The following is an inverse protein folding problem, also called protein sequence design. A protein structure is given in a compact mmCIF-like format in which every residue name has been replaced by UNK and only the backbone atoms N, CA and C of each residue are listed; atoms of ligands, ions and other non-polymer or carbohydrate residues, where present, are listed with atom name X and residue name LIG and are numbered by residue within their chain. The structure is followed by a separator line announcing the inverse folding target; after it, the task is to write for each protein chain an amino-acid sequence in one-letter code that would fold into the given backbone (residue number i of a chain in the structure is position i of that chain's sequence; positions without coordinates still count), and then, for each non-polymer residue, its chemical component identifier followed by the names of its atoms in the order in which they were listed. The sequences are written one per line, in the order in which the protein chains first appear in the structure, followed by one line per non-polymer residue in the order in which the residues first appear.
data_IF_286564606305
#
_entry.id   IF_286564606305
#
_cell.length_a   1.000
_cell.length_b   1.000
_cell.length_c   1.000
_cell.angle_alpha   90.00
_cell.angle_beta   90.00
_cell.angle_gamma   90.00
#
_symmetry.space_group_name_H-M   'P 1'
#
loop_
_entity.id
_entity.type
_entity.pdbx_description
1 polymer ?
#
# COMPACT_ATOMS: atom_id res chain seq x y z
N UNK A 1 5.20 -73.98 5.76
CA UNK A 1 5.02 -73.96 4.24
C UNK A 1 4.99 -72.34 4.87
N UNK A 2 6.61 -71.83 4.99
CA UNK A 2 7.31 -71.45 3.93
C UNK A 2 6.85 -71.15 2.90
N UNK A 3 7.12 -69.90 2.14
CA UNK A 3 8.73 -69.21 1.31
C UNK A 3 8.55 -67.42 1.67
N UNK A 4 9.85 -67.91 1.51
CA UNK A 4 11.08 -66.15 1.08
C UNK A 4 11.54 -66.39 0.27
N UNK A 5 11.51 -65.53 -0.88
CA UNK A 5 12.13 -64.89 -1.96
C UNK A 5 12.49 -63.44 -1.97
N UNK A 6 13.20 -62.57 -1.63
CA UNK A 6 14.40 -61.63 -1.95
C UNK A 6 14.70 -61.55 -3.48
N UNK A 7 15.25 -60.20 -3.43
CA UNK A 7 16.26 -59.89 -4.47
C UNK A 7 16.59 -59.57 -6.02
N UNK A 8 16.32 -58.67 -6.65
CA UNK A 8 17.52 -58.47 -7.19
C UNK A 8 17.37 -56.69 -8.13
N UNK A 9 18.06 -56.08 -7.92
CA UNK A 9 18.85 -55.18 -8.70
C UNK A 9 19.70 -55.31 -9.80
N UNK A 10 19.67 -54.71 -10.87
CA UNK A 10 20.81 -53.93 -11.45
C UNK A 10 21.18 -52.33 -11.82
N UNK A 11 21.94 -51.80 -11.06
CA UNK A 11 23.46 -51.93 -11.43
C UNK A 11 24.08 -51.59 -13.44
N UNK A 12 23.56 -50.12 -13.41
CA UNK A 12 25.20 -49.39 -14.62
C UNK A 12 25.37 -49.98 -14.89
N UNK A 13 25.99 -49.79 -16.35
CA UNK A 13 26.83 -48.64 -16.68
C UNK A 13 26.74 -48.19 -18.73
N UNK A 14 27.91 -47.61 -18.96
CA UNK A 14 27.39 -46.13 -20.09
C UNK A 14 28.05 -46.71 -21.45
N UNK A 15 27.76 -45.45 -22.44
CA UNK A 15 28.60 -46.34 -23.61
C UNK A 15 27.94 -45.16 -24.88
N UNK A 16 28.60 -44.17 -24.30
CA UNK A 16 29.11 -43.49 -26.40
C UNK A 16 28.72 -43.92 -27.44
N UNK A 17 28.48 -42.76 -28.09
CA UNK A 17 28.94 -42.59 -29.20
C UNK A 17 28.55 -41.08 -30.04
N UNK A 18 30.09 -40.50 -30.03
CA UNK A 18 30.45 -39.40 -30.51
C UNK A 18 29.83 -40.12 -32.38
N UNK A 19 29.51 -38.57 -32.49
CA UNK A 19 30.68 -38.12 -34.16
C UNK A 19 29.36 -37.26 -34.88
N UNK A 20 30.16 -35.95 -35.43
CA UNK A 20 31.28 -35.39 -35.50
C UNK A 20 31.00 -34.14 -36.52
N UNK A 21 31.56 -32.87 -36.47
CA UNK A 21 31.84 -31.40 -36.86
C UNK A 21 30.77 -31.04 -37.41
N UNK A 22 30.58 -29.80 -37.60
CA UNK A 22 32.11 -29.02 -37.87
C UNK A 22 31.93 -27.45 -37.29
N UNK A 23 32.75 -26.65 -37.33
CA UNK A 23 33.76 -25.84 -37.27
C UNK A 23 33.18 -24.49 -38.38
N UNK A 24 32.76 -23.01 -37.70
CA UNK A 24 33.39 -22.08 -38.39
C UNK A 24 33.49 -20.86 -37.35
N UNK A 25 34.63 -20.28 -37.28
CA UNK A 25 34.60 -19.16 -35.90
C UNK A 25 34.56 -17.96 -37.72
N UNK A 26 33.99 -17.17 -36.68
CA UNK A 26 34.02 -15.44 -37.95
C UNK A 26 33.72 -14.28 -36.93
N UNK A 27 35.19 -13.53 -37.22
CA UNK A 27 35.00 -12.40 -35.66
C UNK A 27 34.75 -11.52 -35.83
N UNK A 28 34.24 -10.64 -34.75
CA UNK A 28 33.80 -9.59 -34.66
C UNK A 28 33.90 -8.69 -35.92
N UNK A 29 33.19 -7.52 -35.26
CA UNK A 29 33.79 -5.61 -35.04
C UNK A 29 33.27 -4.88 -34.26
N UNK A 30 33.88 -4.46 -33.19
CA UNK A 30 33.34 -3.50 -32.44
C UNK A 30 33.13 -1.97 -32.94
N UNK A 31 32.52 -1.56 -32.73
CA UNK A 31 31.35 -0.61 -32.87
C UNK A 31 30.82 0.37 -31.72
N UNK A 32 31.92 0.79 -30.66
CA UNK A 32 31.53 2.32 -30.64
C UNK A 32 30.84 3.02 -29.76
N UNK A 33 31.40 3.57 -29.02
CA UNK A 33 30.92 4.97 -27.50
C UNK A 33 30.85 5.32 -28.20
N UNK A 34 29.53 6.54 -28.39
CA UNK A 34 29.41 7.55 -27.96
C UNK A 34 28.68 8.21 -26.80
N UNK A 35 29.44 9.45 -26.42
CA UNK A 35 29.17 10.13 -24.97
C UNK A 35 28.77 11.21 -25.16
N UNK A 36 27.70 11.51 -24.78
CA UNK A 36 27.62 13.10 -24.86
C UNK A 36 26.38 13.29 -23.77
N UNK A 37 26.16 14.12 -22.97
CA UNK A 37 25.32 14.98 -21.51
C UNK A 37 24.55 15.94 -22.04
N UNK A 38 24.11 16.67 -21.82
CA UNK A 38 22.80 16.45 -21.65
C UNK A 38 21.77 17.87 -22.51
N UNK A 39 20.53 18.05 -22.22
CA UNK A 39 20.21 19.38 -22.08
C UNK A 39 19.44 19.61 -20.74
N UNK A 40 19.52 20.10 -19.51
CA UNK A 40 18.77 20.79 -18.64
C UNK A 40 18.03 21.94 -19.26
N UNK A 41 16.19 21.47 -19.34
CA UNK A 41 15.63 22.24 -19.57
C UNK A 41 14.71 22.75 -18.20
N UNK A 42 15.30 23.96 -17.90
CA UNK A 42 14.75 24.56 -16.35
C UNK A 42 13.79 25.30 -18.01
N UNK A 43 12.18 25.21 -17.21
CA UNK A 43 11.35 26.45 -17.75
C UNK A 43 10.52 26.01 -15.65
N UNK A 44 10.69 27.14 -15.39
CA UNK A 44 9.71 27.68 -14.75
C UNK A 44 8.81 28.18 -15.26
N UNK A 45 7.71 27.65 -14.48
CA UNK A 45 6.34 29.03 -14.39
C UNK A 45 5.86 28.25 -13.40
N UNK A 46 5.67 28.87 -12.61
CA UNK A 46 4.74 29.18 -11.26
C UNK A 46 3.67 29.70 -11.48
N UNK A 47 2.24 28.71 -12.06
CA UNK A 47 0.93 28.65 -12.00
C UNK A 47 0.56 28.80 -10.30
N UNK A 48 0.62 30.00 -10.20
CA UNK A 48 -0.51 30.40 -8.79
C UNK A 48 -2.04 30.17 -8.88
N UNK A 49 -3.28 29.37 -8.88
CA UNK A 49 -4.05 29.78 -8.94
C UNK A 49 -5.57 29.39 -7.92
N UNK A 50 -5.04 31.00 -6.69
CA UNK A 50 -5.98 31.05 -5.92
C UNK A 50 -6.88 30.39 -5.44
N UNK A 51 -6.87 30.05 -3.75
CA UNK A 51 -7.70 29.59 -3.18
C UNK A 51 -9.39 30.88 -3.38
N UNK A 52 -10.26 30.09 -3.64
CA UNK A 52 -11.64 30.42 -3.70
C UNK A 52 -12.23 30.17 -2.36
N UNK A 53 -11.86 30.93 -1.50
CA UNK A 53 -12.55 30.52 0.36
C UNK A 53 -13.84 31.65 -0.49
N UNK A 54 -15.53 31.02 -0.35
CA UNK A 54 -16.18 31.49 -0.34
C UNK A 54 -17.09 31.54 1.29
N UNK A 55 -16.67 32.32 2.27
CA UNK A 55 -17.59 32.44 3.50
C UNK A 55 -18.15 33.50 2.65
N UNK A 56 -19.40 32.48 2.30
CA UNK A 56 -21.01 33.50 2.61
C UNK A 56 -21.56 33.77 4.06
N UNK A 57 -20.72 35.04 4.74
CA UNK A 57 -21.70 35.28 5.65
C UNK A 57 -23.01 35.87 5.17
N UNK A 58 -24.12 35.40 6.06
CA UNK A 58 -25.45 36.04 5.86
C UNK A 58 -25.93 36.60 7.29
N UNK A 59 -25.41 38.00 6.82
CA UNK A 59 -25.63 38.91 8.14
C UNK A 59 -28.02 39.72 7.77
N UNK A 60 -28.52 38.42 8.60
CA UNK A 60 -29.63 38.97 8.69
C UNK A 60 -29.86 39.98 9.65
N UNK A 61 -29.94 41.25 9.73
CA UNK A 61 -30.35 42.21 11.27
C UNK A 61 -31.86 42.53 11.78
N UNK A 62 -31.89 42.28 12.47
CA UNK A 62 -33.37 42.22 13.56
C UNK A 62 -33.74 43.34 13.39
N UNK A 63 -34.81 44.11 12.16
CA UNK A 63 -35.75 45.39 12.36
C UNK A 63 -36.38 45.18 13.66
N UNK A 64 -35.97 46.60 14.58
CA UNK A 64 -36.26 46.21 16.03
C UNK A 64 -38.20 46.85 16.10
N UNK A 65 -38.99 46.67 17.36
CA UNK A 65 -39.75 47.69 17.71
C UNK A 65 -40.42 47.49 19.19
N UNK A 66 -40.85 46.85 20.35
CA UNK A 66 -41.13 47.81 21.58
C UNK A 66 -42.43 47.23 22.06
N UNK A 67 -42.71 46.76 23.49
CA UNK A 67 -43.71 47.00 24.32
C UNK A 67 -43.62 46.05 25.19
N UNK A 68 -43.42 45.97 26.87
CA UNK A 68 -42.93 47.31 27.41
C UNK A 68 -42.52 46.79 29.26
N UNK A 69 -42.80 47.90 29.50
CA UNK A 69 -42.98 47.40 31.08
C UNK A 69 -41.89 47.48 32.13
N UNK A 70 -41.46 48.27 32.63
CA UNK A 70 -40.66 48.93 33.72
C UNK A 70 -40.08 47.74 34.64
N UNK A 71 -38.27 47.26 35.29
CA UNK A 71 -38.25 47.55 36.67
C UNK A 71 -36.91 47.76 36.69
N UNK A 72 -36.24 48.82 37.57
CA UNK A 72 -35.35 49.45 37.53
C UNK A 72 -34.39 48.68 38.15
N UNK A 73 -33.56 48.48 38.16
CA UNK A 73 -32.17 48.00 39.39
C UNK A 73 -30.61 49.16 38.82
N UNK A 74 -29.98 49.23 39.21
CA UNK A 74 -28.54 49.99 39.10
C UNK A 74 -27.48 48.98 39.94
N UNK A 75 -26.44 49.14 39.43
CA UNK A 75 -25.23 48.72 39.59
C UNK A 75 -24.50 47.58 39.67
N UNK A 76 -23.60 47.28 38.76
CA UNK A 76 -21.73 47.42 38.69
C UNK A 76 -21.46 45.92 39.53
N UNK A 77 -21.26 45.09 39.06
CA UNK A 77 -19.36 44.85 38.90
C UNK A 77 -19.18 43.99 38.06
N UNK A 78 -18.15 44.22 36.91
CA UNK A 78 -17.52 44.10 36.07
C UNK A 78 -16.83 42.57 36.80
N UNK A 79 -16.82 41.35 36.41
CA UNK A 79 -15.96 40.13 36.49
C UNK A 79 -15.48 39.79 34.87
N UNK A 80 -14.75 40.26 35.01
CA UNK A 80 -13.45 39.93 33.61
C UNK A 80 -13.30 38.90 33.78
N UNK A 81 -14.14 37.60 33.81
CA UNK A 81 -13.36 36.04 33.66
C UNK A 81 -12.64 35.88 32.73
N UNK A 82 -10.92 36.09 33.16
CA UNK A 82 -10.01 35.58 32.11
C UNK A 82 -10.21 34.04 31.91
N UNK A 83 -10.54 33.63 30.74
CA UNK A 83 -10.38 32.52 30.61
C UNK A 83 -9.29 32.27 30.23
N UNK A 84 -8.62 31.39 31.28
CA UNK A 84 -7.12 30.65 31.12
C UNK A 84 -7.08 29.73 29.76
N UNK A 85 -7.15 30.01 28.45
CA UNK A 85 -6.64 29.39 27.21
C UNK A 85 -5.17 28.80 27.79
N UNK A 86 -5.16 27.57 28.36
CA UNK A 86 -4.73 26.57 28.34
C UNK A 86 -4.31 25.93 27.00
N UNK A 87 -3.32 26.96 26.27
CA UNK A 87 -2.78 26.13 24.97
C UNK A 87 -2.14 24.75 25.15
N UNK A 88 -2.66 23.59 25.10
CA UNK A 88 -1.86 21.84 25.06
C UNK A 88 -1.28 22.12 23.84
N UNK A 89 0.24 22.53 24.01
CA UNK A 89 1.05 22.40 22.91
C UNK A 89 0.88 20.79 22.88
N UNK A 90 0.19 20.23 21.96
CA UNK A 90 0.02 18.36 21.57
C UNK A 90 1.42 18.32 21.31
N UNK A 91 2.36 17.53 21.96
CA UNK A 91 3.62 16.88 21.03
C UNK A 91 2.96 16.05 19.91
N UNK A 92 3.22 15.71 18.81
CA UNK A 92 2.86 15.08 17.58
C UNK A 92 2.79 13.60 18.43
N UNK A 93 1.54 12.99 18.61
CA UNK A 93 1.31 11.47 18.89
C UNK A 93 2.12 10.75 17.76
N UNK A 94 3.03 10.37 18.13
CA UNK A 94 4.00 9.13 17.00
C UNK A 94 3.33 7.84 17.12
N UNK A 95 1.97 8.21 16.72
CA UNK A 95 1.11 6.35 16.59
C UNK A 95 1.98 5.53 15.87
N UNK A 96 2.06 4.50 16.56
CA UNK A 96 3.28 3.26 16.22
C UNK A 96 2.05 3.23 15.15
N UNK A 97 2.82 2.98 14.11
CA UNK A 97 2.40 2.32 12.70
C UNK A 97 2.24 1.21 12.71
N UNK A 98 1.27 0.46 11.86
CA UNK A 98 0.28 -1.08 12.51
C UNK A 98 2.11 -2.05 11.14
N UNK A 99 2.06 -2.54 11.70
CA UNK A 99 3.28 -3.43 11.12
C UNK A 99 1.88 -4.82 9.93
N UNK A 100 2.12 -4.52 8.79
CA UNK A 100 1.27 -5.25 7.77
C UNK A 100 2.27 -5.88 7.21
N UNK A 101 3.89 -6.35 7.77
CA UNK A 101 4.72 -7.71 7.23
C UNK A 101 3.61 -9.15 7.46
N UNK A 102 3.78 -9.35 6.11
CA UNK A 102 2.39 -10.87 6.17
C UNK A 102 2.81 -11.53 4.99
N UNK A 103 1.79 -12.81 4.98
CA UNK A 103 1.42 -13.28 3.83
C UNK A 103 -0.20 -13.27 3.69
N UNK A 104 -1.00 -13.09 2.82
CA UNK A 104 -2.45 -12.92 3.17
C UNK A 104 -3.07 -13.65 2.20
N UNK A 105 -4.27 -13.84 2.18
CA UNK A 105 -5.36 -14.59 1.25
C UNK A 105 -6.61 -14.07 0.78
N UNK A 106 -6.14 -13.22 -0.25
CA UNK A 106 -7.73 -12.79 -0.96
C UNK A 106 -8.64 -13.74 -1.74
N UNK A 107 -10.00 -13.32 -1.10
CA UNK A 107 -10.81 -14.32 -1.58
C UNK A 107 -11.28 -14.29 -3.01
N UNK A 108 -11.14 -12.68 -3.85
CA UNK A 108 -11.61 -12.37 -5.00
C UNK A 108 -10.03 -13.13 -6.05
N UNK A 109 -9.15 -13.36 -5.49
CA UNK A 109 -7.78 -13.77 -6.36
C UNK A 109 -7.45 -15.49 -5.40
N UNK A 110 -8.60 -16.15 -5.67
CA UNK A 110 -8.01 -17.78 -4.88
C UNK A 110 -6.53 -18.67 -5.35
N UNK A 111 -6.02 -18.90 -4.53
CA UNK A 111 -4.73 -19.38 -4.72
C UNK A 111 -3.24 -18.07 -4.52
N UNK A 112 -3.51 -17.20 -5.29
CA UNK A 112 -3.02 -16.18 -5.78
C UNK A 112 -2.09 -15.62 -4.59
N UNK A 113 -0.56 -15.44 -4.35
CA UNK A 113 0.60 -14.71 -3.35
C UNK A 113 0.00 -13.45 -3.09
N UNK A 114 -0.58 -12.97 -2.29
CA UNK A 114 -0.36 -11.49 -1.47
C UNK A 114 0.93 -11.67 -0.32
N UNK A 115 1.79 -11.20 -0.95
CA UNK A 115 2.62 -10.40 0.79
C UNK A 115 3.10 -9.08 0.96
N UNK A 116 3.14 -8.63 2.14
CA UNK A 116 3.63 -7.47 2.14
C UNK A 116 4.85 -7.16 2.90
N UNK A 117 5.67 -6.61 2.73
CA UNK A 117 7.50 -6.43 3.43
C UNK A 117 6.78 -4.61 3.73
N UNK A 118 7.52 -4.40 5.34
CA UNK A 118 7.52 -3.54 5.84
C UNK A 118 8.84 -3.04 6.13
N UNK A 119 9.60 -1.75 6.06
CA UNK A 119 10.81 -1.44 6.57
C UNK A 119 10.55 0.16 6.69
N UNK A 120 10.31 0.25 7.75
CA UNK A 120 9.83 1.77 7.99
C UNK A 120 8.62 1.83 7.85
N UNK A 121 8.06 2.84 7.11
CA UNK A 121 6.78 3.60 6.78
C UNK A 121 6.86 3.59 4.94
N UNK A 122 7.95 2.87 4.69
CA UNK A 122 7.51 2.12 3.31
C UNK A 122 7.21 0.70 3.26
N UNK A 123 6.14 0.17 2.14
CA UNK A 123 5.80 -0.97 2.28
C UNK A 123 5.97 -1.60 0.75
N UNK A 124 6.28 -2.46 0.75
CA UNK A 124 6.35 -3.37 -0.67
C UNK A 124 5.48 -4.54 -0.98
N UNK A 125 4.70 -4.37 -1.58
CA UNK A 125 3.95 -5.57 -1.87
C UNK A 125 4.00 -6.05 -3.22
N UNK A 126 4.29 -8.02 -2.89
CA UNK A 126 4.30 -8.62 -4.32
C UNK A 126 3.40 -9.79 -4.55
N UNK A 127 2.98 -10.53 -5.37
CA UNK A 127 1.97 -11.27 -5.71
C UNK A 127 1.89 -11.77 -6.99
N UNK A 128 0.97 -12.49 -7.17
CA UNK A 128 0.47 -13.25 -8.58
C UNK A 128 -1.12 -12.82 -8.67
N UNK A 129 -0.99 -13.22 -10.36
CA UNK A 129 -2.15 -12.79 -10.56
C UNK A 129 -3.04 -13.76 -11.71
N UNK A 130 -3.81 -14.20 -11.53
CA UNK A 130 -4.63 -15.64 -12.67
C UNK A 130 -6.00 -15.08 -12.32
N UNK A 131 -6.30 -15.76 -13.63
CA UNK A 131 -7.94 -15.55 -13.77
C UNK A 131 -8.59 -17.25 -13.73
N UNK A 132 -9.44 -17.76 -12.96
CA UNK A 132 -9.98 -16.35 -11.87
C UNK A 132 -9.32 -16.68 -10.62
N UNK A 133 -8.12 -17.29 -10.87
CA UNK A 133 -7.45 -17.54 -9.76
C UNK A 133 -6.32 -17.69 -9.73
N UNK A 134 -5.05 -18.48 -9.33
CA UNK A 134 -4.14 -19.35 -9.55
C UNK A 134 -4.11 -20.24 -9.46
N UNK A 135 -3.29 -21.27 -9.58
CA UNK A 135 -2.87 -22.43 -9.49
C UNK A 135 -2.73 -22.53 -8.06
N UNK A 136 -2.70 -23.59 -7.58
CA UNK A 136 -2.40 -24.86 -6.08
C UNK A 136 -0.80 -23.82 -5.74
N UNK A 137 0.10 -24.06 -6.14
CA UNK A 137 1.31 -23.55 -6.17
C UNK A 137 1.27 -22.07 -6.17
N UNK A 138 0.20 -21.08 -6.50
CA UNK A 138 0.71 -20.02 -5.97
C UNK A 138 1.56 -18.72 -7.46
N UNK A 139 1.78 -20.03 -8.58
CA UNK A 139 2.09 -19.76 -9.48
C UNK A 139 1.43 -18.38 -10.77
N UNK A 140 1.70 -17.83 -11.33
CA UNK A 140 0.77 -16.55 -12.01
C UNK A 140 1.78 -15.81 -12.53
N UNK A 141 0.84 -14.24 -13.05
CA UNK A 141 1.88 -13.22 -13.75
C UNK A 141 2.35 -12.55 -12.42
N UNK A 142 3.69 -12.60 -11.83
CA UNK A 142 4.26 -11.90 -10.59
C UNK A 142 4.04 -10.80 -10.74
N UNK A 143 3.83 -9.61 -9.67
CA UNK A 143 4.12 -8.26 -9.52
C UNK A 143 4.29 -7.49 -8.38
N UNK A 144 5.17 -6.71 -8.27
CA UNK A 144 5.44 -5.49 -7.24
C UNK A 144 5.27 -4.36 -7.24
N UNK A 145 4.62 -3.89 -5.69
CA UNK A 145 4.26 -2.50 -5.82
C UNK A 145 3.86 -1.75 -5.17
N UNK A 146 4.65 -0.68 -4.91
CA UNK A 146 5.08 0.46 -4.05
C UNK A 146 3.65 0.63 -2.83
N UNK A 147 4.41 0.73 -1.90
CA UNK A 147 3.38 1.69 -0.93
C UNK A 147 3.63 2.00 -0.05
N UNK A 148 2.84 2.62 1.12
CA UNK A 148 3.40 3.36 2.15
C UNK A 148 2.37 3.34 3.08
N UNK A 149 2.96 3.62 4.60
CA UNK A 149 2.12 3.24 5.60
C UNK A 149 2.27 4.54 6.59
N UNK A 150 0.50 4.63 6.76
CA UNK A 150 0.42 5.69 8.05
C UNK A 150 -0.66 5.48 8.99
N UNK A 151 -0.12 5.14 10.25
CA UNK A 151 -0.89 4.74 11.38
C UNK A 151 -1.23 3.14 11.09
N UNK A 152 -2.98 2.84 10.98
CA UNK A 152 -3.41 1.74 10.87
C UNK A 152 -3.80 1.77 9.44
N UNK A 153 -3.12 2.62 8.24
CA UNK A 153 -3.42 2.53 6.73
C UNK A 153 -2.57 2.06 5.83
N UNK A 154 -2.13 1.28 5.23
CA UNK A 154 -1.77 1.21 4.02
C UNK A 154 -2.05 1.80 2.77
N UNK A 155 -1.45 2.46 1.86
CA UNK A 155 -1.69 3.04 0.63
C UNK A 155 -0.61 2.15 -0.55
N UNK A 156 -1.48 1.57 -1.33
CA UNK A 156 -0.60 1.13 -2.37
C UNK A 156 -1.03 1.57 -3.60
N UNK A 157 -0.28 1.30 -4.62
CA UNK A 157 0.08 1.95 -5.73
C UNK A 157 -0.14 0.59 -6.98
N UNK A 158 -1.64 0.55 -7.05
CA UNK A 158 -2.11 -0.50 -8.29
C UNK A 158 -2.13 0.45 -9.78
N UNK A 159 -1.53 1.25 -9.79
CA UNK A 159 -1.33 1.77 -11.30
C UNK A 159 -1.02 0.72 -12.44
N UNK A 160 0.74 0.10 -11.86
CA UNK A 160 1.02 -0.35 -12.94
C UNK A 160 0.08 -1.68 -13.44
N UNK A 161 -0.69 -1.80 -12.53
CA UNK A 161 -1.93 -3.21 -12.62
C UNK A 161 -3.08 -2.66 -13.60
N UNK A 162 -3.12 -1.15 -14.09
CA UNK A 162 -4.47 -0.38 -14.23
C UNK A 162 -5.01 -0.16 -13.13
N UNK A 163 -4.94 -0.39 -12.02
CA UNK A 163 -5.76 0.51 -10.91
C UNK A 163 -5.20 1.67 -10.33
N UNK A 164 -5.95 2.23 -9.15
CA UNK A 164 -5.67 3.44 -8.33
C UNK A 164 -4.30 3.43 -7.83
N UNK A 165 -3.69 4.95 -8.11
CA UNK A 165 -2.49 5.12 -7.49
C UNK A 165 -2.52 5.28 -6.06
N UNK A 166 -2.97 5.41 -4.95
CA UNK A 166 -2.98 5.47 -3.55
C UNK A 166 -4.10 4.73 -3.14
N UNK A 167 -4.42 3.41 -3.48
CA UNK A 167 -5.61 2.71 -2.89
C UNK A 167 -5.13 2.17 -1.40
N UNK A 168 -6.35 3.03 -0.33
CA UNK A 168 -5.92 2.63 0.78
C UNK A 168 -6.87 1.47 1.48
N UNK A 169 -5.93 0.76 2.47
CA UNK A 169 -6.01 -0.80 2.75
C UNK A 169 -6.32 -0.20 4.40
N UNK A 170 -7.26 -0.46 4.82
CA UNK A 170 -7.22 -0.59 5.96
C UNK A 170 -7.01 -1.66 7.05
N UNK A 171 -6.54 -1.68 8.63
CA UNK A 171 -6.29 -2.95 8.91
C UNK A 171 -7.09 -3.11 9.51
N UNK A 172 -7.61 -4.51 9.99
CA UNK A 172 -8.88 -4.85 10.25
C UNK A 172 -8.61 -6.03 11.41
N UNK A 173 -8.38 -5.93 13.03
CA UNK A 173 -8.06 -7.29 13.97
C UNK A 173 -8.95 -8.36 14.19
N UNK A 174 -10.34 -8.04 13.69
CA UNK A 174 -11.45 -8.99 14.21
C UNK A 174 -12.21 -8.38 13.05
N UNK A 175 -12.78 -9.61 12.77
CA UNK A 175 -12.88 -11.30 13.53
C UNK A 175 -11.97 -11.87 12.78
N UNK A 176 -11.55 -12.00 11.72
CA UNK A 176 -9.87 -12.38 11.19
C UNK A 176 -9.25 -11.18 10.51
N UNK A 177 -7.66 -11.15 11.58
CA UNK A 177 -6.65 -10.03 11.12
C UNK A 177 -6.21 -9.94 9.73
N UNK A 178 -6.56 -8.75 9.20
CA UNK A 178 -5.93 -8.46 7.62
C UNK A 178 -6.16 -7.31 7.49
N UNK A 179 -6.15 -7.00 6.32
CA UNK A 179 -6.12 -5.96 5.10
C UNK A 179 -7.63 -5.25 4.61
N UNK A 180 -8.88 -4.57 5.13
CA UNK A 180 -9.83 -4.35 4.66
C UNK A 180 -9.47 -3.19 2.91
N UNK A 181 -9.68 -3.48 2.11
CA UNK A 181 -9.66 -2.29 0.80
C UNK A 181 -11.43 -1.93 0.64
N UNK A 182 -11.64 -0.99 0.20
CA UNK A 182 -12.64 -0.20 -0.12
C UNK A 182 -13.29 -0.80 -0.95
N UNK A 183 -13.66 -1.98 -1.87
CA UNK A 183 -14.28 -2.76 -2.74
C UNK A 183 -14.80 -3.74 -1.60
N UNK A 184 -14.70 -3.92 -0.55
CA UNK A 184 -14.67 -4.73 0.82
C UNK A 184 -14.07 -6.41 1.04
N UNK A 185 -13.12 -6.34 -0.24
CA UNK A 185 -12.31 -7.36 -0.25
C UNK A 185 -11.31 -7.28 1.34
N UNK A 186 -11.56 -8.27 1.79
CA UNK A 186 -10.18 -8.43 2.89
C UNK A 186 -9.44 -9.33 2.62
N UNK A 187 -8.20 -9.09 2.42
CA UNK A 187 -6.84 -9.58 3.03
C UNK A 187 -6.70 -10.04 3.89
N UNK A 188 -7.13 -11.34 4.21
CA UNK A 188 -6.60 -12.31 5.64
C UNK A 188 -5.26 -12.41 5.78
N UNK A 189 -4.53 -11.96 7.22
CA UNK A 189 -3.44 -12.38 7.40
C UNK A 189 -3.57 -13.90 7.09
N UNK A 190 -2.34 -14.73 6.61
CA UNK A 190 -2.61 -16.06 6.75
C UNK A 190 -1.25 -15.98 8.40
N UNK A 191 -1.79 -17.70 9.21
CA UNK A 191 -1.03 -17.69 10.35
C UNK A 191 0.38 -18.29 9.91
N UNK A 192 1.25 -17.76 9.92
CA UNK A 192 2.35 -18.10 9.68
C UNK A 192 2.57 -19.27 10.62
N UNK A 193 1.49 -19.87 11.46
CA UNK A 193 1.78 -20.88 12.58
C UNK A 193 1.47 -22.40 12.09
N UNK A 194 1.14 -22.37 10.92
CA UNK A 194 0.38 -23.61 10.48
C UNK A 194 0.72 -24.28 8.90
N UNK A 195 1.58 -24.49 8.82
CA UNK A 195 2.28 -25.07 7.79
C UNK A 195 3.05 -26.71 8.08
#
# INVERSE_FOLDING_TARGET
SERFVQSTLPRHNPGNNANTTALSSVLLPTVRSESTHPPRSRNNLLIMSRLSLSFLAILIAPSSVVMGWSIVTPLQKAAAVATISAAIAGAPMVADAHDFTGSYADVKHPNCKREVVVEGNVATLKGTDGTPGCPADGSGRAWNLPGKIDGDSIFVDFSPKGGPKDLKGLWEPSPEPGIRWPDNNLWRLKDVSKE
#
